data_IF_471587628828
#
_entry.id   IF_471587628828
#
_cell.length_a   1.000
_cell.length_b   1.000
_cell.length_c   1.000
_cell.angle_alpha   90.00
_cell.angle_beta   90.00
_cell.angle_gamma   90.00
#
_symmetry.space_group_name_H-M   'P 1'
#
loop_
_entity.id
_entity.type
_entity.pdbx_description
1 polymer ?
#
# COMPACT_ATOMS: atom_id res chain seq x y z
N UNK A 1 24.38 25.98 -51.67
CA UNK A 1 23.72 26.38 -50.25
C UNK A 1 24.08 24.84 -49.47
N UNK A 2 24.83 24.88 -49.28
CA UNK A 2 25.24 23.58 -48.07
C UNK A 2 25.88 24.55 -46.85
N UNK A 3 24.87 24.00 -45.61
CA UNK A 3 25.40 24.26 -44.08
C UNK A 3 25.98 23.43 -43.30
N UNK A 4 27.43 23.58 -43.15
CA UNK A 4 28.42 23.26 -42.15
C UNK A 4 28.30 22.94 -40.40
N UNK A 5 27.81 21.82 -40.07
CA UNK A 5 27.93 21.62 -38.60
C UNK A 5 29.46 21.96 -37.80
N UNK A 6 29.17 22.49 -36.99
CA UNK A 6 29.57 22.71 -35.96
C UNK A 6 29.61 22.29 -34.36
N UNK A 7 30.39 21.36 -33.77
CA UNK A 7 29.54 21.22 -32.26
C UNK A 7 30.43 22.33 -31.18
N UNK A 8 29.67 22.81 -30.08
CA UNK A 8 30.00 23.11 -29.15
C UNK A 8 30.44 22.77 -28.06
N UNK A 9 31.70 22.24 -27.52
CA UNK A 9 31.76 21.69 -26.08
C UNK A 9 31.63 22.50 -24.95
N UNK A 10 31.10 22.50 -24.24
CA UNK A 10 30.70 23.16 -22.59
C UNK A 10 31.82 22.36 -21.86
N UNK A 11 32.57 22.90 -21.49
CA UNK A 11 34.05 22.21 -20.23
C UNK A 11 33.02 22.89 -18.48
N UNK A 12 32.84 21.82 -18.10
CA UNK A 12 32.38 22.33 -16.69
C UNK A 12 33.57 21.73 -15.86
N UNK A 13 33.68 23.03 -14.87
CA UNK A 13 34.57 23.33 -13.87
C UNK A 13 34.16 22.73 -12.80
N UNK A 14 35.15 22.20 -11.32
CA UNK A 14 34.61 21.52 -10.36
C UNK A 14 34.45 22.24 -9.46
N UNK A 15 33.72 22.19 -8.29
CA UNK A 15 33.50 23.43 -7.49
C UNK A 15 34.65 23.15 -6.08
N UNK A 16 35.00 24.59 -5.47
CA UNK A 16 35.46 24.59 -4.45
C UNK A 16 35.28 24.14 -3.38
N UNK A 17 36.10 23.39 -2.53
CA UNK A 17 36.23 22.96 -1.23
C UNK A 17 36.34 24.07 -0.05
N UNK A 18 35.59 24.08 1.27
CA UNK A 18 35.57 25.04 2.24
C UNK A 18 36.63 24.96 3.08
N UNK A 19 37.52 25.85 3.45
CA UNK A 19 38.34 25.75 4.27
C UNK A 19 37.79 25.40 5.85
N UNK A 20 38.20 25.04 6.83
CA UNK A 20 38.64 24.49 7.93
C UNK A 20 38.79 25.52 8.82
N UNK A 21 38.05 26.05 10.02
CA UNK A 21 38.79 27.49 11.31
C UNK A 21 38.77 26.47 12.04
N UNK A 22 40.13 26.60 12.22
CA UNK A 22 40.19 26.18 13.66
C UNK A 22 40.03 26.77 15.01
N UNK A 23 39.14 26.03 16.44
CA UNK A 23 38.87 27.20 17.93
C UNK A 23 39.90 26.15 18.30
N UNK A 24 40.42 27.17 19.02
CA UNK A 24 41.09 26.73 20.27
C UNK A 24 40.00 26.43 21.47
N UNK A 25 40.52 25.27 22.42
CA UNK A 25 39.71 25.27 23.63
C UNK A 25 40.93 25.48 24.60
N UNK A 26 39.87 26.59 25.26
CA UNK A 26 40.97 26.81 26.56
C UNK A 26 39.92 26.08 28.19
N UNK A 27 40.73 25.00 28.59
CA UNK A 27 40.53 24.02 29.83
C UNK A 27 40.23 25.17 30.97
N UNK A 28 39.39 25.07 31.78
CA UNK A 28 39.23 25.74 33.21
C UNK A 28 38.71 25.11 33.76
N UNK A 29 39.30 24.46 34.66
CA UNK A 29 38.60 23.95 35.66
C UNK A 29 38.70 24.59 37.59
N UNK A 30 37.58 25.20 37.66
CA UNK A 30 37.71 25.49 38.87
C UNK A 30 36.86 24.43 40.19
N UNK A 31 36.49 24.31 41.15
CA UNK A 31 35.62 23.32 42.30
C UNK A 31 35.02 24.37 43.38
N UNK A 32 34.44 23.67 43.60
CA UNK A 32 33.51 23.64 45.11
C UNK A 32 33.31 24.86 45.76
N UNK A 33 32.08 25.05 45.73
CA UNK A 33 31.21 25.84 47.04
C UNK A 33 29.50 25.81 47.22
N UNK A 34 29.52 24.70 48.13
CA UNK A 34 28.34 25.25 49.35
C UNK A 34 26.95 25.28 48.71
N UNK A 35 26.18 24.36 49.32
CA UNK A 35 24.86 23.82 49.16
C UNK A 35 23.56 25.24 49.32
N UNK A 36 22.69 25.27 48.80
CA UNK A 36 21.26 25.91 49.11
C UNK A 36 20.11 24.82 48.54
N UNK A 37 19.78 24.32 49.26
CA UNK A 37 18.31 23.20 49.13
C UNK A 37 17.46 24.08 49.09
N UNK A 38 16.61 24.09 48.14
CA UNK A 38 15.39 24.95 47.07
C UNK A 38 14.11 23.58 47.03
N UNK A 39 13.39 23.69 48.21
CA UNK A 39 12.27 22.42 48.62
C UNK A 39 11.25 22.80 46.87
N UNK A 40 11.69 22.27 46.03
CA UNK A 40 10.51 22.17 44.71
C UNK A 40 9.37 21.28 45.70
N UNK A 41 7.83 21.55 45.97
CA UNK A 41 6.79 21.00 46.12
C UNK A 41 6.04 20.28 44.80
N UNK A 42 6.77 18.69 44.45
CA UNK A 42 6.14 18.15 43.33
C UNK A 42 5.05 17.76 43.73
N UNK A 43 3.64 18.60 42.72
CA UNK A 43 2.21 18.03 43.05
C UNK A 43 2.65 16.50 41.50
N UNK A 44 2.03 15.49 42.23
CA UNK A 44 1.69 14.77 41.70
C UNK A 44 0.26 14.58 40.76
N UNK A 45 -0.12 15.03 39.92
CA UNK A 45 -0.93 14.40 39.00
C UNK A 45 -0.78 13.47 37.98
N UNK A 46 -1.45 12.89 39.52
CA UNK A 46 -1.78 11.07 39.02
C UNK A 46 -2.70 10.96 37.94
N UNK A 47 -2.04 10.75 36.60
CA UNK A 47 -2.65 10.16 35.47
C UNK A 47 -2.86 8.82 35.64
N UNK A 48 -4.40 8.62 36.20
CA UNK A 48 -5.17 7.46 35.48
C UNK A 48 -4.39 6.59 34.49
N UNK A 49 -3.50 6.08 34.73
CA UNK A 49 -3.57 4.93 33.56
C UNK A 49 -4.55 4.24 32.98
N UNK A 50 -5.39 4.86 32.01
CA UNK A 50 -6.56 4.16 31.56
C UNK A 50 -6.00 2.88 30.90
N UNK A 51 -5.79 1.87 31.50
CA UNK A 51 -5.45 0.34 31.30
C UNK A 51 -6.96 -0.11 30.69
N UNK A 52 -6.69 0.06 29.13
CA UNK A 52 -7.25 -1.06 28.02
C UNK A 52 -6.46 -0.80 26.77
N UNK A 53 -4.93 -1.22 26.51
CA UNK A 53 -4.23 -0.81 25.44
C UNK A 53 -3.87 -2.23 25.21
N UNK A 54 -4.59 -3.21 25.26
CA UNK A 54 -4.33 -4.75 24.77
C UNK A 54 -5.02 -5.18 23.16
N UNK A 55 -3.97 -5.04 22.02
CA UNK A 55 -4.31 -5.95 20.84
C UNK A 55 -4.83 -4.87 20.18
N UNK A 56 -4.19 -3.85 19.89
CA UNK A 56 -4.61 -2.53 18.63
C UNK A 56 -3.21 -2.64 17.92
N UNK A 57 -3.08 -3.28 16.87
CA UNK A 57 -1.60 -3.03 16.33
C UNK A 57 -1.06 -1.21 16.13
N UNK A 58 0.15 -1.38 16.30
CA UNK A 58 0.96 0.49 16.26
C UNK A 58 0.79 1.02 14.72
N UNK A 59 0.95 1.66 14.26
CA UNK A 59 1.66 1.94 12.79
C UNK A 59 2.71 1.25 12.39
N UNK A 60 3.23 0.70 11.38
CA UNK A 60 4.31 0.14 11.43
C UNK A 60 5.56 0.61 11.21
N UNK A 61 6.81 0.32 11.75
CA UNK A 61 8.29 1.00 11.43
C UNK A 61 8.79 0.98 10.17
N UNK A 62 8.46 -0.12 9.45
CA UNK A 62 8.71 -0.40 8.29
C UNK A 62 8.27 -1.30 7.82
N UNK A 63 8.59 -2.12 6.58
CA UNK A 63 7.80 -2.91 5.51
C UNK A 63 7.72 -4.44 6.06
N UNK A 64 8.87 -4.73 6.75
CA UNK A 64 8.43 -5.61 7.20
C UNK A 64 7.61 -6.08 8.33
N UNK A 65 7.82 -4.90 9.18
CA UNK A 65 6.83 -5.10 9.99
C UNK A 65 5.35 -5.03 9.61
N UNK A 66 5.01 -4.04 8.81
CA UNK A 66 3.72 -4.15 7.58
C UNK A 66 3.78 -4.94 7.13
N UNK A 67 4.44 -5.77 6.35
CA UNK A 67 3.76 -7.33 5.93
C UNK A 67 3.70 -8.51 6.99
N UNK A 68 4.19 -8.60 8.17
CA UNK A 68 3.39 -9.64 9.19
C UNK A 68 2.59 -8.66 9.93
N UNK A 69 1.96 -7.16 9.83
CA UNK A 69 0.92 -7.06 10.02
C UNK A 69 -0.28 -7.32 8.90
N UNK A 70 -0.08 -7.22 8.11
CA UNK A 70 -0.91 -7.45 6.75
C UNK A 70 -1.14 -9.04 6.67
N UNK A 71 0.06 -9.63 7.29
CA UNK A 71 -0.30 -11.21 6.86
C UNK A 71 -1.28 -11.47 7.91
N UNK A 72 -1.31 -11.11 9.42
CA UNK A 72 -1.72 -11.30 10.57
C UNK A 72 -3.55 -11.20 10.33
N UNK A 73 -3.78 -9.66 9.63
CA UNK A 73 -4.67 -9.34 9.64
C UNK A 73 -5.62 -10.41 8.73
N UNK A 74 -5.11 -10.74 7.34
CA UNK A 74 -5.26 -11.61 6.34
C UNK A 74 -5.36 -12.95 6.78
N UNK A 75 -4.85 -13.80 7.91
CA UNK A 75 -5.13 -15.19 8.18
C UNK A 75 -6.01 -14.86 9.00
N UNK A 76 -6.55 -13.46 10.00
CA UNK A 76 -7.39 -12.96 10.52
C UNK A 76 -8.68 -13.21 10.23
N UNK A 77 -8.96 -12.48 8.74
CA UNK A 77 -10.09 -12.85 8.06
C UNK A 77 -10.53 -13.87 7.37
N UNK A 78 -9.46 -14.69 6.74
CA UNK A 78 -9.54 -15.69 6.32
C UNK A 78 -10.36 -16.78 7.11
N UNK A 79 -9.77 -16.66 8.31
CA UNK A 79 -10.54 -17.41 9.69
C UNK A 79 -11.66 -17.37 9.78
N UNK A 80 -11.94 -15.92 9.63
CA UNK A 80 -13.38 -15.58 9.52
C UNK A 80 -14.74 -15.97 8.02
N UNK A 81 -14.00 -16.52 7.33
CA UNK A 81 -14.17 -16.56 6.20
C UNK A 81 -14.57 -15.64 5.34
N UNK A 82 -13.63 -14.49 5.49
CA UNK A 82 -14.04 -13.44 4.43
C UNK A 82 -13.35 -13.90 3.25
N UNK A 83 -14.01 -13.85 1.72
CA UNK A 83 -13.64 -14.57 0.23
C UNK A 83 -13.10 -13.56 -0.32
N UNK A 84 -13.32 -12.01 0.02
CA UNK A 84 -12.73 -11.18 -1.02
C UNK A 84 -12.24 -10.15 0.05
N UNK A 85 -10.76 -9.47 -0.31
CA UNK A 85 -10.02 -8.74 0.45
C UNK A 85 -9.16 -7.42 -0.18
N UNK A 86 -9.52 -6.82 0.05
CA UNK A 86 -8.28 -5.16 -0.34
C UNK A 86 -6.96 -5.30 0.80
N UNK A 87 -5.86 -5.03 0.47
CA UNK A 87 -4.58 -4.55 0.70
C UNK A 87 -4.30 -3.06 0.52
N UNK A 88 -4.23 -2.42 0.54
CA UNK A 88 -3.57 -1.25 0.39
C UNK A 88 -2.50 -0.45 1.02
N UNK A 89 -1.38 -0.03 0.55
CA UNK A 89 -0.55 0.58 1.66
C UNK A 89 0.39 1.73 -0.01
N UNK A 90 1.14 2.72 1.04
CA UNK A 90 2.19 2.99 0.02
C UNK A 90 3.14 2.78 -0.30
N UNK A 91 4.13 2.58 -1.69
CA UNK A 91 5.10 1.75 -1.87
C UNK A 91 6.36 2.52 -2.29
N UNK A 92 6.24 3.54 -2.19
CA UNK A 92 7.33 4.38 -2.12
C UNK A 92 7.76 5.39 -0.50
N UNK A 93 7.95 4.68 0.03
CA UNK A 93 8.05 4.53 1.39
C UNK A 93 6.72 4.66 2.45
N UNK A 94 6.76 4.11 3.38
CA UNK A 94 5.53 4.53 4.92
C UNK A 94 5.00 5.47 4.52
N UNK A 95 6.10 7.12 4.29
CA UNK A 95 5.40 8.20 4.62
C UNK A 95 5.12 8.83 3.49
N UNK A 96 5.13 8.30 2.46
CA UNK A 96 5.03 8.75 1.20
C UNK A 96 3.02 9.02 0.75
N UNK A 97 2.35 9.98 1.03
CA UNK A 97 1.44 10.17 -0.10
C UNK A 97 1.02 9.70 -2.01
N UNK A 98 -0.06 9.38 -2.08
CA UNK A 98 -0.27 9.21 -3.29
C UNK A 98 0.11 10.09 -4.20
N UNK A 99 0.64 9.89 -5.33
CA UNK A 99 1.37 10.80 -6.27
C UNK A 99 3.46 11.10 -6.17
N UNK A 100 3.64 10.41 -5.15
CA UNK A 100 5.22 10.51 -4.53
C UNK A 100 5.97 9.62 -5.43
N UNK A 101 5.05 8.35 -5.63
CA UNK A 101 5.84 7.01 -6.40
C UNK A 101 5.73 7.30 -7.96
N UNK A 102 5.31 8.05 -8.47
CA UNK A 102 4.68 7.90 -9.63
C UNK A 102 5.48 7.06 -11.17
N UNK A 103 5.15 6.23 -11.57
CA UNK A 103 5.77 5.15 -11.98
C UNK A 103 5.97 3.60 -12.13
N UNK A 104 6.49 3.14 -13.09
CA UNK A 104 7.10 2.04 -13.50
C UNK A 104 8.04 1.25 -11.45
N UNK A 105 8.17 2.46 -11.05
CA UNK A 105 9.05 2.13 -9.43
C UNK A 105 7.55 1.40 -8.79
N UNK A 106 6.64 1.99 -8.64
CA UNK A 106 5.45 1.47 -7.96
C UNK A 106 4.71 0.30 -8.01
N UNK A 107 4.81 -0.09 -9.49
CA UNK A 107 4.45 -1.55 -9.90
C UNK A 107 5.69 -2.22 -9.43
N UNK A 108 7.12 -2.18 -10.11
CA UNK A 108 8.41 -2.67 -9.36
C UNK A 108 8.29 -3.15 -7.69
N UNK A 109 7.93 -2.44 -7.06
CA UNK A 109 7.93 -2.14 -5.92
C UNK A 109 6.63 -3.11 -4.85
N UNK A 110 5.63 -2.77 -5.46
CA UNK A 110 4.27 -3.67 -5.51
C UNK A 110 4.42 -5.47 -5.27
N UNK A 111 5.55 -5.28 -6.72
CA UNK A 111 5.60 -6.71 -7.53
C UNK A 111 6.36 -7.52 -6.02
N UNK A 112 7.66 -6.70 -5.77
CA UNK A 112 8.62 -7.61 -4.85
C UNK A 112 7.64 -7.81 -3.44
N UNK A 113 6.80 -6.58 -2.67
CA UNK A 113 6.05 -6.27 -1.83
C UNK A 113 4.85 -7.61 -1.62
N UNK A 114 4.59 -8.09 -2.69
CA UNK A 114 3.26 -9.11 -3.08
C UNK A 114 4.12 -10.23 -2.73
N UNK A 115 5.28 -10.39 -3.69
CA UNK A 115 6.31 -11.61 -3.69
C UNK A 115 5.96 -11.76 -1.74
N UNK A 116 6.67 -10.98 -1.09
CA UNK A 116 7.49 -11.07 0.21
C UNK A 116 6.09 -11.28 0.85
N UNK A 117 4.80 -10.69 0.82
CA UNK A 117 4.06 -11.43 1.99
C UNK A 117 3.54 -12.52 1.15
N UNK A 118 3.28 -13.12 -0.15
CA UNK A 118 2.97 -14.27 -0.77
C UNK A 118 3.91 -15.43 0.30
N UNK A 119 5.39 -14.83 0.59
CA UNK A 119 5.97 -15.98 1.28
C UNK A 119 5.76 -15.92 2.74
N UNK A 120 5.21 -14.84 3.67
CA UNK A 120 4.80 -15.14 4.89
C UNK A 120 3.57 -16.26 5.34
N UNK A 121 2.38 -15.51 4.02
CA UNK A 121 1.09 -15.62 4.28
C UNK A 121 0.91 -17.03 3.32
N UNK A 122 1.37 -17.99 2.43
CA UNK A 122 1.24 -18.91 1.70
C UNK A 122 2.13 -19.96 2.51
N UNK A 123 1.68 -20.69 3.32
CA UNK A 123 2.62 -22.22 3.17
C UNK A 123 3.07 -22.89 2.13
N UNK A 124 4.36 -23.53 2.09
CA UNK A 124 4.88 -23.94 0.99
C UNK A 124 3.86 -25.20 0.22
N UNK A 125 3.71 -25.59 0.81
CA UNK A 125 2.86 -26.70 -0.11
C UNK A 125 1.50 -26.13 -0.56
N UNK A 126 1.18 -25.38 -0.33
CA UNK A 126 -0.11 -24.55 -1.03
C UNK A 126 0.50 -23.54 -2.40
N UNK A 127 1.77 -22.83 -1.97
CA UNK A 127 2.32 -22.29 -3.63
C UNK A 127 2.02 -22.36 -4.41
N UNK A 128 1.89 -23.80 -5.20
CA UNK A 128 1.14 -24.13 -6.25
C UNK A 128 0.05 -24.06 -6.84
N UNK A 129 -0.75 -23.94 -5.72
CA UNK A 129 -2.43 -23.72 -5.46
C UNK A 129 -2.34 -22.47 -5.38
N UNK A 130 -1.99 -21.33 -5.35
CA UNK A 130 -1.69 -19.99 -5.02
C UNK A 130 -1.53 -19.45 -6.32
N UNK A 131 -2.69 -18.68 -7.16
CA UNK A 131 -2.28 -18.16 -8.44
C UNK A 131 -2.54 -16.09 -8.10
N UNK A 132 -0.86 -15.67 -8.75
CA UNK A 132 -0.60 -13.88 -8.81
C UNK A 132 -1.30 -13.75 -10.30
N UNK A 133 -2.43 -12.93 -10.31
CA UNK A 133 -2.66 -12.06 -11.47
C UNK A 133 -1.78 -10.43 -11.06
N UNK A 134 -0.71 -10.36 -12.69
CA UNK A 134 -0.98 -9.12 -12.98
C UNK A 134 -1.05 -8.48 -14.18
N UNK A 135 -1.41 -7.12 -13.93
CA UNK A 135 -2.13 -6.74 -14.90
C UNK A 135 -2.19 -7.08 -16.33
N UNK A 136 -0.46 -6.67 -16.91
CA UNK A 136 -0.28 -7.35 -18.15
C UNK A 136 0.60 -8.60 -18.33
N UNK A 137 0.43 -9.23 -19.66
CA UNK A 137 1.24 -10.47 -20.19
C UNK A 137 2.77 -10.10 -19.38
N UNK A 138 3.67 -8.68 -20.40
CA UNK A 138 4.88 -8.42 -20.28
C UNK A 138 5.12 -8.63 -18.63
N UNK A 139 4.58 -7.72 -17.78
CA UNK A 139 4.50 -7.71 -16.26
C UNK A 139 4.83 -9.61 -16.36
N UNK A 140 3.94 -10.17 -16.05
CA UNK A 140 4.30 -11.91 -15.69
C UNK A 140 5.43 -12.13 -16.45
N UNK A 141 6.02 -11.77 -17.63
CA UNK A 141 6.91 -12.30 -17.69
C UNK A 141 8.33 -11.82 -17.22
N UNK A 142 8.24 -10.11 -16.57
CA UNK A 142 9.38 -9.80 -16.25
C UNK A 142 9.03 -10.15 -14.45
N UNK A 143 8.45 -10.43 -14.05
CA UNK A 143 7.51 -11.06 -13.13
C UNK A 143 8.39 -12.80 -12.30
N UNK A 144 8.17 -13.19 -13.78
CA UNK A 144 8.94 -14.61 -13.42
C UNK A 144 10.65 -14.52 -13.46
N UNK A 145 11.50 -13.59 -14.34
CA UNK A 145 13.02 -13.82 -14.42
C UNK A 145 12.89 -12.58 -13.09
N UNK A 146 12.35 -11.69 -12.27
CA UNK A 146 13.02 -11.29 -11.08
C UNK A 146 12.33 -11.66 -10.09
N UNK A 147 11.51 -10.80 -9.44
CA UNK A 147 10.62 -10.78 -7.68
C UNK A 147 10.38 -12.00 -7.75
N UNK A 148 9.71 -12.94 -8.71
CA UNK A 148 9.29 -14.34 -8.40
C UNK A 148 9.62 -15.72 -9.38
N UNK A 149 11.45 -15.61 -9.25
CA UNK A 149 12.13 -16.16 -9.82
C UNK A 149 12.69 -17.29 -9.22
N UNK A 150 12.26 -18.74 -9.13
CA UNK A 150 12.37 -19.91 -8.50
C UNK A 150 11.27 -19.98 -7.90
N UNK A 151 9.87 -18.96 -7.52
CA UNK A 151 8.76 -19.18 -6.73
C UNK A 151 8.05 -20.37 -7.61
N UNK A 152 7.09 -21.10 -6.63
CA UNK A 152 6.48 -22.09 -7.18
C UNK A 152 4.86 -21.83 -7.09
N UNK A 153 4.65 -20.11 -7.14
CA UNK A 153 3.45 -19.73 -7.44
C UNK A 153 3.01 -19.49 -9.01
N UNK A 154 1.94 -19.87 -9.12
CA UNK A 154 0.95 -19.62 -10.51
C UNK A 154 1.41 -18.28 -10.80
N UNK A 155 1.85 -17.52 -12.18
CA UNK A 155 1.95 -16.39 -12.48
C UNK A 155 0.79 -16.38 -13.61
N UNK A 156 -0.07 -15.05 -13.55
CA UNK A 156 -1.29 -15.26 -14.70
C UNK A 156 -1.17 -13.71 -14.90
N UNK A 157 -2.25 -13.13 -16.12
CA UNK A 157 -2.54 -12.09 -16.24
C UNK A 157 -4.09 -11.51 -16.31
N UNK A 158 -4.59 -10.48 -16.51
CA UNK A 158 -5.55 -9.74 -16.33
C UNK A 158 -6.14 -9.26 -17.82
N UNK A 159 -5.08 -8.41 -18.41
CA UNK A 159 -5.72 -8.29 -19.68
C UNK A 159 -4.73 -8.78 -20.63
N UNK A 160 -5.11 -9.52 -22.23
CA UNK A 160 -4.12 -9.47 -23.09
C UNK A 160 -3.29 -8.29 -23.06
N UNK A 161 -1.90 -7.98 -23.70
CA UNK A 161 -1.76 -6.97 -24.97
C UNK A 161 -2.58 -7.20 -25.88
N UNK A 162 -3.26 -5.69 -26.19
CA UNK A 162 -3.98 -5.26 -27.31
C UNK A 162 -3.43 -5.54 -29.08
N UNK A 163 -1.94 -6.33 -28.84
CA UNK A 163 -1.82 -6.27 -30.15
C UNK A 163 -2.50 -7.19 -31.09
N UNK A 164 -3.36 -7.55 -31.45
CA UNK A 164 -4.31 -8.00 -32.08
C UNK A 164 -6.22 -7.33 -32.18
N UNK A 165 -6.10 -6.37 -31.75
CA UNK A 165 -6.96 -5.12 -31.67
C UNK A 165 -7.25 -4.67 -32.71
N UNK A 166 -6.06 -4.65 -32.73
CA UNK A 166 -5.46 -3.92 -34.40
C UNK A 166 -5.71 -4.49 -35.39
N UNK A 167 -5.97 -6.10 -35.74
CA UNK A 167 -6.51 -6.90 -36.48
C UNK A 167 -7.86 -7.75 -36.73
N UNK A 168 -8.70 -7.54 -35.87
CA UNK A 168 -10.10 -7.35 -35.96
C UNK A 168 -10.77 -9.19 -35.92
N UNK A 169 -9.28 -9.90 -35.36
CA UNK A 169 -9.77 -11.14 -34.35
C UNK A 169 -9.04 -11.33 -33.29
N UNK A 170 -10.66 -11.45 -32.23
CA UNK A 170 -9.73 -12.10 -31.17
C UNK A 170 -11.13 -13.25 -30.10
N UNK A 171 -10.67 -14.26 -30.27
CA UNK A 171 -10.96 -14.86 -29.08
C UNK A 171 -10.74 -14.07 -27.85
N UNK A 172 -11.91 -13.51 -26.94
CA UNK A 172 -11.92 -13.46 -25.78
C UNK A 172 -11.86 -14.41 -24.81
N UNK A 173 -10.88 -14.77 -24.30
CA UNK A 173 -10.23 -15.53 -23.01
C UNK A 173 -10.85 -15.29 -21.87
N UNK A 174 -12.11 -15.97 -21.25
CA UNK A 174 -12.19 -16.05 -20.49
C UNK A 174 -11.38 -16.16 -19.21
N UNK A 175 -11.82 -15.01 -17.41
CA UNK A 175 -10.90 -15.66 -16.48
C UNK A 175 -10.88 -16.87 -16.25
N UNK A 176 -12.05 -17.70 -16.22
CA UNK A 176 -12.38 -19.37 -15.96
C UNK A 176 -11.25 -20.17 -16.84
N UNK A 177 -11.30 -20.04 -18.13
CA UNK A 177 -9.80 -20.70 -18.67
C UNK A 177 -8.88 -20.59 -18.27
N UNK A 178 -8.46 -19.92 -17.71
CA UNK A 178 -7.15 -19.04 -16.91
C UNK A 178 -7.18 -19.91 -15.61
N UNK A 179 -7.87 -20.16 -14.87
CA UNK A 179 -8.37 -20.40 -13.51
C UNK A 179 -8.48 -22.11 -13.10
N UNK A 180 -7.68 -22.65 -12.67
CA UNK A 180 -7.77 -24.05 -12.51
C UNK A 180 -8.43 -24.99 -11.27
N UNK A 181 -9.14 -26.00 -11.27
CA UNK A 181 -9.98 -26.47 -10.34
C UNK A 181 -9.36 -26.47 -9.08
N UNK A 182 -8.04 -26.67 -8.99
CA UNK A 182 -7.00 -27.22 -7.76
C UNK A 182 -6.53 -25.77 -7.50
N UNK A 183 -6.46 -24.27 -7.64
CA UNK A 183 -6.41 -23.11 -7.19
C UNK A 183 -6.95 -22.76 -6.15
N UNK A 184 -6.57 -22.45 -4.87
CA UNK A 184 -6.92 -22.35 -3.63
C UNK A 184 -7.23 -20.65 -3.48
N UNK A 185 -6.18 -20.19 -3.96
CA UNK A 185 -5.79 -18.33 -3.30
C UNK A 185 -5.56 -17.62 -4.69
N UNK A 186 -6.07 -16.96 -4.92
CA UNK A 186 -6.15 -15.47 -6.06
C UNK A 186 -5.26 -14.25 -5.10
N UNK A 187 -4.09 -13.98 -5.80
CA UNK A 187 -4.10 -12.82 -5.51
C UNK A 187 -3.75 -12.03 -6.71
N UNK A 188 -4.44 -10.39 -6.63
CA UNK A 188 -4.40 -9.81 -8.08
C UNK A 188 -3.47 -8.43 -7.50
N UNK A 189 -2.16 -8.54 -8.11
CA UNK A 189 -1.74 -7.20 -8.01
C UNK A 189 -2.11 -6.01 -8.85
N UNK A 190 -1.99 -5.06 -7.95
CA UNK A 190 -2.20 -3.27 -8.30
C UNK A 190 -2.91 -3.61 -9.94
N UNK A 191 -4.22 -3.40 -10.18
CA UNK A 191 -4.97 -3.43 -10.92
C UNK A 191 -5.15 -2.11 -10.94
N UNK A 192 -4.89 -0.99 -11.23
CA UNK A 192 -4.85 0.11 -11.35
C UNK A 192 -5.00 0.92 -12.84
N UNK A 193 -3.67 0.13 -13.67
CA UNK A 193 -3.00 0.68 -14.79
C UNK A 193 -4.42 0.98 -15.99
N UNK A 194 -4.69 0.21 -16.06
CA UNK A 194 -6.21 -0.20 -16.90
C UNK A 194 -7.68 0.11 -15.95
N UNK A 195 -8.84 1.08 -16.15
CA UNK A 195 -10.01 0.84 -15.62
C UNK A 195 -10.64 -0.45 -16.15
N UNK A 196 -10.06 -1.49 -17.42
CA UNK A 196 -10.33 -2.80 -18.09
C UNK A 196 -9.94 -3.45 -16.73
N UNK A 197 -9.20 -3.59 -16.07
CA UNK A 197 -8.66 -4.68 -15.32
C UNK A 197 -9.52 -4.88 -14.07
N UNK A 198 -9.91 -4.08 -13.51
CA UNK A 198 -11.11 -4.02 -12.41
C UNK A 198 -12.53 -5.16 -12.70
N UNK A 199 -12.87 -4.49 -13.97
CA UNK A 199 -13.66 -5.33 -14.86
C UNK A 199 -13.67 -6.47 -15.04
N UNK A 200 -12.28 -6.69 -15.35
CA UNK A 200 -11.93 -8.42 -15.17
C UNK A 200 -11.53 -8.76 -13.81
N UNK A 201 -11.37 -7.92 -12.72
CA UNK A 201 -11.33 -8.87 -10.93
C UNK A 201 -12.72 -8.90 -11.03
N UNK A 202 -13.84 -7.95 -11.17
CA UNK A 202 -14.92 -8.60 -10.83
C UNK A 202 -15.59 -9.61 -11.83
N UNK A 203 -15.39 -10.51 -13.12
CA UNK A 203 -15.39 -11.25 -13.71
C UNK A 203 -14.96 -12.72 -12.71
N UNK A 204 -13.50 -12.53 -12.26
CA UNK A 204 -12.41 -13.26 -11.97
C UNK A 204 -13.17 -14.06 -10.21
N UNK A 205 -13.38 -12.84 -9.88
CA UNK A 205 -14.35 -13.03 -8.30
C UNK A 205 -15.69 -13.79 -8.77
N UNK A 206 -16.82 -13.09 -9.59
CA UNK A 206 -17.66 -13.76 -9.49
C UNK A 206 -17.52 -15.13 -9.89
N UNK A 207 -16.92 -15.50 -11.37
CA UNK A 207 -16.94 -17.05 -12.06
C UNK A 207 -15.94 -17.95 -10.80
N UNK A 208 -15.18 -17.36 -10.48
CA UNK A 208 -13.89 -18.28 -9.99
C UNK A 208 -14.41 -18.52 -8.50
N UNK A 209 -14.88 -16.93 -7.76
CA UNK A 209 -14.80 -17.23 -6.23
C UNK A 209 -15.95 -16.88 -5.45
N UNK A 210 -16.88 -16.40 -5.92
CA UNK A 210 -18.23 -15.88 -5.27
C UNK A 210 -18.90 -16.85 -5.01
N UNK A 211 -18.49 -18.36 -5.38
CA UNK A 211 -19.96 -19.91 -5.10
C UNK A 211 -18.96 -20.58 -5.20
N UNK A 212 -17.62 -20.70 -4.38
CA UNK A 212 -16.22 -21.54 -4.33
C UNK A 212 -16.34 -21.40 -2.54
N UNK A 213 -15.02 -22.28 -2.47
CA UNK A 213 -14.31 -21.91 -0.96
C UNK A 213 -13.07 -20.79 -1.31
N UNK A 214 -13.16 -20.70 -3.02
CA UNK A 214 -11.58 -19.95 -2.83
C UNK A 214 -11.43 -18.45 -2.77
N UNK A 215 -10.16 -17.73 -2.10
CA UNK A 215 -10.39 -16.62 -1.59
C UNK A 215 -9.99 -15.93 -2.67
N UNK A 216 -9.76 -14.31 -2.65
CA UNK A 216 -9.48 -13.49 -3.62
C UNK A 216 -8.51 -12.35 -2.75
N UNK A 217 -6.87 -11.79 -2.68
CA UNK A 217 -6.47 -10.62 -2.45
C UNK A 217 -6.19 -9.61 -3.38
N UNK A 218 -7.21 -8.91 -3.20
CA UNK A 218 -6.69 -7.57 -4.47
C UNK A 218 -5.42 -6.51 -3.48
N UNK A 219 -4.18 -6.29 -4.15
CA UNK A 219 -3.04 -5.46 -3.24
C UNK A 219 -2.94 -4.62 -4.57
N UNK A 220 -2.81 -3.20 -3.18
CA UNK A 220 -2.39 -1.71 -3.90
C UNK A 220 -3.39 -1.56 -5.24
N UNK A 221 -4.58 -1.52 -5.22
CA UNK A 221 -5.75 -1.47 -6.36
C UNK A 221 -5.89 0.06 -6.58
N UNK A 222 -5.26 0.58 -6.15
CA UNK A 222 -6.35 2.28 -6.10
C UNK A 222 -7.30 2.37 -6.35
N UNK A 223 -8.03 1.48 -5.42
CA UNK A 223 -9.47 1.35 -5.75
C UNK A 223 -10.50 2.72 -4.92
N UNK A 224 -10.03 3.56 -4.30
CA UNK A 224 -9.93 4.54 -3.68
C UNK A 224 -10.58 5.88 -4.91
N UNK A 225 -9.56 5.60 -5.93
CA UNK A 225 -10.14 6.42 -7.06
C UNK A 225 -11.19 5.80 -7.59
N UNK A 226 -11.77 4.89 -7.93
CA UNK A 226 -13.13 4.21 -8.01
C UNK A 226 -14.13 4.73 -6.85
N UNK A 227 -13.88 5.11 -6.04
CA UNK A 227 -14.60 4.85 -4.46
C UNK A 227 -15.16 6.69 -4.51
N UNK A 228 -14.22 7.31 -4.70
CA UNK A 228 -14.36 8.76 -4.45
C UNK A 228 -14.81 9.41 -5.85
N UNK A 229 -15.14 8.40 -6.95
CA UNK A 229 -16.03 8.82 -8.04
C UNK A 229 -14.93 9.79 -9.35
N UNK A 230 -13.53 9.73 -8.93
CA UNK A 230 -13.07 10.13 -10.02
C UNK A 230 -13.28 9.72 -11.68
N UNK A 231 -13.59 8.46 -11.61
CA UNK A 231 -14.09 8.31 -12.98
C UNK A 231 -15.98 8.33 -13.27
N UNK A 232 -15.96 9.70 -14.10
CA UNK A 232 -17.61 9.94 -13.81
C UNK A 232 -18.23 8.71 -14.10
N UNK A 233 -19.46 8.43 -13.72
CA UNK A 233 -19.86 7.24 -13.97
C UNK A 233 -20.79 7.47 -15.39
N UNK A 234 -21.49 8.83 -16.11
CA UNK A 234 -21.77 8.89 -17.31
C UNK A 234 -21.00 7.82 -18.43
N UNK A 235 -19.20 8.13 -18.37
CA UNK A 235 -18.41 7.90 -19.34
C UNK A 235 -17.79 6.43 -18.71
N UNK A 236 -17.78 6.06 -17.99
CA UNK A 236 -17.63 5.04 -17.19
C UNK A 236 -18.34 4.28 -16.34
N UNK A 237 -19.59 3.95 -16.73
CA UNK A 237 -20.65 3.14 -16.14
C UNK A 237 -20.44 2.10 -15.56
N UNK A 238 -19.84 1.24 -16.20
CA UNK A 238 -19.35 -0.36 -15.75
C UNK A 238 -18.43 0.12 -14.47
N UNK A 239 -17.53 0.90 -14.52
CA UNK A 239 -16.76 1.26 -12.94
C UNK A 239 -17.55 1.40 -11.70
N UNK A 240 -18.42 2.61 -12.55
CA UNK A 240 -19.73 2.88 -11.70
C UNK A 240 -20.30 1.97 -11.04
N UNK A 241 -20.74 0.87 -11.32
CA UNK A 241 -21.39 -0.45 -11.06
C UNK A 241 -20.82 -1.02 -9.75
N UNK A 242 -19.57 -1.06 -9.89
CA UNK A 242 -18.41 -2.25 -9.11
C UNK A 242 -18.75 -1.14 -7.18
N UNK A 243 -19.30 -0.22 -7.46
CA UNK A 243 -19.56 0.19 -6.14
C UNK A 243 -20.70 -0.49 -5.43
N UNK A 244 -21.14 -1.24 -6.38
CA UNK A 244 -22.50 -2.07 -6.10
C UNK A 244 -22.69 -3.10 -6.44
N UNK A 245 -21.42 -3.99 -6.34
CA UNK A 245 -21.67 -5.26 -7.25
C UNK A 245 -20.49 -5.99 -6.52
N UNK A 246 -19.34 -5.25 -6.96
CA UNK A 246 -18.16 -5.77 -5.84
C UNK A 246 -17.50 -5.37 -4.75
N UNK A 247 -17.44 -4.03 -4.76
CA UNK A 247 -17.06 -3.15 -3.64
C UNK A 247 -17.90 -3.85 -2.08
N UNK A 248 -19.19 -4.33 -1.93
CA UNK A 248 -19.45 -4.13 -0.88
C UNK A 248 -20.00 -5.49 -0.42
N UNK A 249 -18.49 -6.53 -1.06
CA UNK A 249 -18.36 -8.09 -0.73
C UNK A 249 -16.88 -8.31 -0.18
N UNK A 250 -16.31 -7.08 -0.27
CA UNK A 250 -14.90 -6.56 -0.69
C UNK A 250 -14.71 -6.39 1.08
N UNK A 251 -14.02 -6.96 1.80
CA UNK A 251 -13.70 -6.36 3.40
C UNK A 251 -12.06 -5.82 3.30
N UNK A 252 -11.61 -4.44 3.11
CA UNK A 252 -10.37 -3.86 3.99
C UNK A 252 -9.74 -4.89 4.88
N UNK A 253 -8.65 -5.42 4.89
CA UNK A 253 -8.09 -6.28 5.84
C UNK A 253 -6.55 -5.36 6.19
N UNK A 254 -6.32 -4.46 5.64
CA UNK A 254 -4.59 -3.82 5.78
C UNK A 254 -4.90 -2.51 4.94
N UNK A 255 -4.71 -1.43 5.30
CA UNK A 255 -4.50 -0.37 4.57
C UNK A 255 -4.04 0.92 5.53
N UNK A 256 -3.64 1.73 4.71
CA UNK A 256 -2.59 2.92 4.66
C UNK A 256 -2.10 4.01 3.85
N UNK A 257 -3.08 5.02 4.55
CA UNK A 257 -3.24 6.36 3.34
C UNK A 257 -2.79 6.96 4.31
N UNK A 258 -1.74 7.82 3.43
CA UNK A 258 -1.21 9.06 3.96
C UNK A 258 -1.98 10.59 3.81
N UNK A 259 -2.12 11.22 4.67
CA UNK A 259 -2.22 13.43 4.23
C UNK A 259 -1.46 13.99 4.34
N UNK A 260 -1.05 14.66 3.39
CA UNK A 260 -0.39 15.97 3.37
C UNK A 260 -1.07 17.15 3.86
N UNK A 261 -0.31 18.00 4.34
CA UNK A 261 -0.42 19.57 4.62
C UNK A 261 -0.20 19.81 6.17
N UNK A 262 -1.18 21.28 6.72
CA UNK A 262 -0.97 21.70 8.21
C UNK A 262 -1.35 20.45 8.70
N UNK A 263 -2.59 19.57 9.03
CA UNK A 263 -3.42 18.71 10.05
C UNK A 263 -2.76 17.40 9.03
N UNK A 264 -1.88 17.09 8.48
CA UNK A 264 -1.71 15.71 7.78
C UNK A 264 -1.39 14.55 8.70
N UNK A 265 -1.96 13.85 8.11
CA UNK A 265 -2.03 12.48 9.03
C UNK A 265 -2.03 11.29 7.96
N UNK A 266 -2.69 9.99 8.83
CA UNK A 266 -2.35 8.75 8.12
C UNK A 266 -4.04 7.82 8.41
N UNK A 267 -5.06 7.61 7.43
CA UNK A 267 -5.42 6.83 7.83
C UNK A 267 -5.05 5.25 7.52
N UNK A 268 -5.23 4.46 8.72
CA UNK A 268 -5.07 3.29 8.67
C UNK A 268 -5.76 2.34 9.57
N UNK A 269 -5.81 0.60 8.85
CA UNK A 269 -6.56 -0.44 9.13
C UNK A 269 -6.19 -1.32 9.01
N UNK A 270 -6.04 -2.12 10.43
CA UNK A 270 -5.26 -3.56 10.63
C UNK A 270 -6.32 -4.47 11.22
N UNK A 271 -6.84 -5.62 10.08
CA UNK A 271 -8.16 -6.16 10.44
C UNK A 271 -7.85 -7.22 11.80
N UNK A 272 -8.85 -7.65 12.79
CA UNK A 272 -10.07 -7.18 12.70
C UNK A 272 -9.83 -5.66 13.53
N UNK A 273 -9.39 -4.72 13.55
CA UNK A 273 -9.35 -3.47 14.52
C UNK A 273 -10.21 -2.76 13.40
N UNK A 274 -10.44 -1.74 14.47
CA UNK A 274 -11.32 -0.74 13.59
C UNK A 274 -10.55 0.58 12.59
N UNK A 275 -11.33 1.39 11.83
CA UNK A 275 -10.39 2.01 10.94
C UNK A 275 -9.79 3.28 12.09
N UNK A 276 -8.46 3.79 12.10
CA UNK A 276 -8.13 4.55 12.73
C UNK A 276 -7.65 6.25 11.85
N UNK A 277 -7.68 7.33 12.29
CA UNK A 277 -7.02 7.92 12.02
C UNK A 277 -5.50 8.36 12.90
N UNK A 278 -4.49 8.55 12.52
CA UNK A 278 -3.35 8.48 13.36
C UNK A 278 -3.07 9.88 12.39
N UNK A 279 -2.46 10.46 13.95
CA UNK A 279 -1.37 12.07 13.67
C UNK A 279 -0.22 11.67 14.25
N UNK A 280 0.84 12.16 13.14
CA UNK A 280 2.43 11.64 13.29
C UNK A 280 2.80 12.81 14.89
N UNK A 281 3.39 12.21 15.96
CA UNK A 281 3.50 13.42 16.68
C UNK A 281 4.91 13.22 17.24
N UNK A 282 6.06 13.85 16.35
CA UNK A 282 7.55 13.27 16.62
C UNK A 282 8.17 11.98 16.10
N UNK A 283 8.50 10.69 16.74
CA UNK A 283 8.94 9.67 16.09
C UNK A 283 7.57 8.94 16.74
N UNK A 284 5.87 9.41 16.99
CA UNK A 284 5.04 8.52 17.95
C UNK A 284 3.42 9.18 16.69
N UNK A 285 3.05 8.13 16.60
CA UNK A 285 1.66 7.86 16.08
C UNK A 285 0.92 8.17 17.22
N UNK A 286 -0.37 8.91 16.78
CA UNK A 286 -1.11 9.16 18.57
C UNK A 286 -2.37 8.85 17.52
N UNK A 287 -2.98 7.90 17.53
CA UNK A 287 -5.24 7.94 17.29
C UNK A 287 -5.72 9.05 17.96
N UNK A 288 -6.25 9.83 16.68
CA UNK A 288 -7.33 11.10 17.17
C UNK A 288 -8.56 10.77 16.99
N UNK A 289 -8.82 9.58 15.94
CA UNK A 289 -9.91 9.51 15.97
C UNK A 289 -10.14 7.82 15.27
N UNK A 290 -11.23 7.01 15.80
CA UNK A 290 -11.99 5.27 15.40
C UNK A 290 -12.87 5.66 15.09
N UNK A 291 -13.20 4.05 13.97
CA UNK A 291 -15.04 4.06 13.63
C UNK A 291 -14.39 2.79 13.26
N UNK A 292 -15.68 1.76 12.99
CA UNK A 292 -15.88 0.68 12.65
C UNK A 292 -15.77 0.50 11.34
N UNK A 293 -16.84 1.75 10.32
CA UNK A 293 -16.66 1.55 9.00
C UNK A 293 -15.84 2.73 8.15
N UNK A 294 -15.30 2.14 7.52
CA UNK A 294 -14.65 2.92 6.43
C UNK A 294 -15.03 4.73 6.04
N UNK A 295 -14.27 5.55 6.92
CA UNK A 295 -14.33 7.03 6.47
C UNK A 295 -14.38 6.91 5.00
N UNK A 296 -14.64 8.28 4.78
CA UNK A 296 -14.15 8.67 3.36
C UNK A 296 -12.79 9.56 3.35
N UNK A 297 -12.32 9.32 2.22
CA UNK A 297 -10.60 10.42 2.24
C UNK A 297 -11.04 11.87 2.65
N UNK A 298 -12.63 12.48 1.70
CA UNK A 298 -13.19 13.71 1.88
C UNK A 298 -12.97 13.76 3.62
N UNK A 299 -13.99 13.02 4.22
CA UNK A 299 -14.21 13.46 5.65
C UNK A 299 -13.33 13.41 6.56
N UNK A 300 -11.80 12.58 6.23
CA UNK A 300 -10.70 12.69 7.03
C UNK A 300 -10.24 14.00 6.84
N UNK A 301 -10.17 14.23 5.36
CA UNK A 301 -9.10 15.62 4.81
C UNK A 301 -9.81 16.58 5.17
N UNK A 302 -11.36 17.20 5.86
CA UNK A 302 -11.52 17.84 6.06
C UNK A 302 -12.45 18.14 7.26
N UNK A 303 -12.36 17.02 7.70
CA UNK A 303 -13.76 17.50 9.11
C UNK A 303 -12.94 16.40 10.34
N UNK A 304 -12.27 15.08 9.81
CA UNK A 304 -11.31 14.63 11.07
C UNK A 304 -10.25 15.15 11.33
N UNK A 305 -9.54 15.24 10.65
CA UNK A 305 -7.70 16.22 10.33
C UNK A 305 -7.92 17.49 10.95
N UNK A 306 -8.23 18.29 10.57
CA UNK A 306 -8.81 19.58 11.24
C UNK A 306 -9.17 19.60 12.79
N UNK A 307 -10.30 19.07 12.89
CA UNK A 307 -10.76 19.28 14.43
C UNK A 307 -9.70 18.32 15.49
N UNK A 308 -8.94 17.58 15.09
CA UNK A 308 -8.33 17.09 16.25
C UNK A 308 -6.94 17.85 16.72
#
# INVERSE_FOLDING_TARGET
MPLSSLPIAFTLQPPATPVLHHHHHHHQQVNFGSARRVVVKKSEFAVRSVSSADDVPLFPADYEELLDQAKEASQAALKDGIQLMEIEFPTAGLGSVPGDGEGGIEMTGSMQLIREFCDLLVAPEKATRTRIFFPEANEVQFARKSAFGGASFKLDYLTKPSFFQDFGFVEAVKMVDRVKEEDELFIVGYPYFNVNEMLVVEELYRDAVAATTRQMIIFNGELDRIRSGYYPSFFYPKLAALSKTLFPKMETVYYIHNFKGRNGGTLFRCYPGPWKVLRRMGSRYVCVHQQEKMPTLKEVALDILPSA
#
